data_IF_699532089353
#
_entry.id   IF_699532089353
#
_cell.length_a   1.000
_cell.length_b   1.000
_cell.length_c   1.000
_cell.angle_alpha   90.00
_cell.angle_beta   90.00
_cell.angle_gamma   90.00
#
_symmetry.space_group_name_H-M   'P 1'
#
loop_
_entity.id
_entity.type
_entity.pdbx_description
1 polymer ?
#
# COMPACT_ATOMS: atom_id res chain seq x y z
N UNK A 1 -15.61 -8.20 18.93
CA UNK A 1 -14.84 -8.28 17.67
C UNK A 1 -15.76 -8.05 16.47
N UNK A 2 -15.66 -7.09 15.86
CA UNK A 2 -16.57 -6.75 14.30
C UNK A 2 -16.66 -7.59 13.22
N UNK A 3 -17.50 -8.11 13.04
CA UNK A 3 -17.49 -9.04 11.67
C UNK A 3 -17.82 -8.62 10.02
N UNK A 4 -16.95 -8.94 9.97
CA UNK A 4 -17.44 -8.15 7.74
C UNK A 4 -17.90 -9.56 7.04
N UNK A 5 -18.63 -8.64 6.32
CA UNK A 5 -18.76 -9.76 4.95
C UNK A 5 -16.90 -10.21 4.18
N UNK A 6 -17.15 -11.73 3.52
CA UNK A 6 -15.47 -11.95 3.05
C UNK A 6 -15.50 -11.27 1.69
N UNK A 7 -16.77 -11.20 0.82
CA UNK A 7 -16.52 -10.78 -0.09
C UNK A 7 -16.60 -9.17 -0.34
N UNK A 8 -16.53 -8.66 1.21
CA UNK A 8 -16.01 -6.77 1.17
C UNK A 8 -14.89 -7.09 1.58
N UNK A 9 -14.04 -7.74 2.29
CA UNK A 9 -13.19 -8.32 2.80
C UNK A 9 -11.99 -8.61 1.86
N UNK A 10 -12.03 -9.36 0.91
CA UNK A 10 -11.07 -9.53 0.04
C UNK A 10 -10.51 -8.14 -1.21
N UNK A 11 -11.76 -7.32 -1.22
CA UNK A 11 -11.75 -5.93 -1.88
C UNK A 11 -10.74 -5.58 -1.21
N UNK A 12 -11.05 -4.92 0.43
CA UNK A 12 -10.51 -4.08 1.07
C UNK A 12 -8.73 -4.02 1.26
N UNK A 13 -9.07 -5.65 0.97
CA UNK A 13 -7.43 -5.85 1.23
C UNK A 13 -6.90 -6.48 0.77
N UNK A 14 -7.22 -5.78 -0.98
CA UNK A 14 -7.04 -5.71 -2.40
C UNK A 14 -6.72 -6.68 -2.88
N UNK A 15 -7.15 -7.86 -2.31
CA UNK A 15 -6.65 -9.29 -2.67
C UNK A 15 -7.74 -9.45 -4.14
N UNK A 16 -8.73 -8.88 -4.22
CA UNK A 16 -9.61 -8.73 -5.74
C UNK A 16 -9.67 -7.14 -6.31
N UNK A 17 -10.06 -7.24 -7.11
CA UNK A 17 -10.46 -5.91 -7.74
C UNK A 17 -11.98 -5.42 -7.49
N UNK A 18 -13.29 -6.11 -7.29
CA UNK A 18 -14.19 -6.08 -6.77
C UNK A 18 -15.11 -7.20 -6.41
N UNK A 19 -16.55 -6.61 -5.82
CA UNK A 19 -16.98 -7.35 -5.02
C UNK A 19 -17.36 -8.37 -5.88
N UNK A 20 -17.64 -8.41 -6.87
CA UNK A 20 -18.49 -9.45 -7.96
C UNK A 20 -17.66 -10.32 -8.08
N UNK A 21 -16.13 -9.80 -8.92
CA UNK A 21 -14.98 -11.05 -8.66
C UNK A 21 -14.83 -11.67 -7.42
N UNK A 22 -14.49 -11.16 -5.80
CA UNK A 22 -14.43 -11.85 -4.88
C UNK A 22 -15.78 -13.02 -4.73
N UNK A 23 -16.92 -12.76 -5.46
CA UNK A 23 -18.16 -13.64 -5.35
C UNK A 23 -18.02 -14.45 -6.56
N UNK A 24 -17.46 -14.12 -7.47
CA UNK A 24 -17.05 -15.46 -8.05
C UNK A 24 -15.80 -16.34 -7.88
N UNK A 25 -14.32 -16.20 -7.46
CA UNK A 25 -13.82 -16.56 -6.53
C UNK A 25 -14.15 -17.44 -5.19
N UNK A 26 -14.99 -16.82 -4.47
CA UNK A 26 -15.75 -17.66 -3.68
C UNK A 26 -15.93 -19.02 -4.15
N UNK A 27 -17.42 -18.39 -5.25
CA UNK A 27 -18.26 -19.88 -5.50
C UNK A 27 -17.05 -20.87 -6.55
N UNK A 28 -16.01 -20.54 -7.41
CA UNK A 28 -14.81 -21.50 -7.52
C UNK A 28 -13.73 -22.07 -6.24
N UNK A 29 -14.57 -21.73 -5.24
CA UNK A 29 -13.45 -22.37 -4.14
C UNK A 29 -12.19 -22.27 -4.30
N UNK A 30 -11.95 -20.73 -4.39
CA UNK A 30 -10.63 -20.23 -4.39
C UNK A 30 -9.81 -19.08 -3.41
N UNK A 31 -10.68 -19.22 -2.58
CA UNK A 31 -10.89 -18.26 -1.27
C UNK A 31 -10.76 -18.99 -0.26
N UNK A 32 -9.73 -18.67 1.36
CA UNK A 32 -9.52 -19.85 2.17
C UNK A 32 -9.08 -19.23 3.07
N UNK A 33 -9.43 -19.57 4.37
CA UNK A 33 -8.69 -18.95 5.87
C UNK A 33 -7.74 -19.71 6.45
N UNK A 34 -7.03 -19.61 6.98
CA UNK A 34 -5.66 -21.03 7.45
C UNK A 34 -6.65 -21.96 7.54
N UNK A 35 -7.78 -22.24 7.94
CA UNK A 35 -8.09 -23.65 8.80
C UNK A 35 -9.52 -24.11 7.84
N UNK A 36 -10.10 -23.30 6.55
CA UNK A 36 -10.67 -24.07 5.76
C UNK A 36 -11.15 -23.30 4.58
N UNK A 37 -11.64 -23.47 3.39
CA UNK A 37 -12.39 -22.94 2.54
C UNK A 37 -13.33 -22.05 2.98
N UNK A 38 -13.82 -20.94 2.42
CA UNK A 38 -14.61 -19.99 2.19
C UNK A 38 -16.33 -20.40 0.89
N UNK A 39 -16.83 -21.03 1.32
CA UNK A 39 -18.15 -21.48 0.08
C UNK A 39 -18.97 -20.43 -0.24
N UNK A 40 -19.30 -19.11 1.16
CA UNK A 40 -20.35 -18.19 1.00
C UNK A 40 -19.68 -16.42 0.92
N UNK A 41 -19.87 -16.19 -0.48
CA UNK A 41 -19.70 -14.86 -0.47
C UNK A 41 -19.87 -13.46 1.10
N UNK A 42 -21.45 -13.76 1.77
CA UNK A 42 -21.79 -12.98 2.21
C UNK A 42 -21.32 -13.64 4.06
N UNK A 43 -20.66 -14.89 3.96
CA UNK A 43 -20.24 -15.16 5.26
C UNK A 43 -19.38 -14.12 6.25
N UNK A 44 -19.88 -13.83 7.52
CA UNK A 44 -19.13 -12.73 8.64
C UNK A 44 -18.48 -13.53 9.17
N UNK A 45 -16.88 -13.24 9.04
CA UNK A 45 -15.94 -13.85 9.62
C UNK A 45 -15.54 -12.62 10.30
N UNK A 46 -15.00 -12.76 11.56
CA UNK A 46 -13.63 -11.56 12.10
C UNK A 46 -12.90 -10.60 11.18
N UNK A 47 -12.56 -9.11 11.32
CA UNK A 47 -12.32 -8.58 10.48
C UNK A 47 -10.67 -8.95 10.26
N UNK A 48 -9.93 -9.43 11.28
CA UNK A 48 -8.83 -10.00 11.64
C UNK A 48 -8.72 -11.38 10.69
N UNK A 49 -9.52 -11.87 10.69
CA UNK A 49 -9.41 -13.23 10.18
C UNK A 49 -8.14 -13.45 8.83
N UNK A 50 -6.99 -13.89 8.47
CA UNK A 50 -6.49 -14.18 7.60
C UNK A 50 -7.06 -14.90 6.42
N UNK A 51 -6.86 -14.00 4.98
CA UNK A 51 -7.86 -14.18 3.58
C UNK A 51 -6.30 -14.49 2.82
N UNK A 52 -6.73 -15.51 2.09
CA UNK A 52 -5.76 -16.24 0.90
C UNK A 52 -6.40 -16.53 -0.93
N UNK A 53 -6.18 -15.63 -1.46
CA UNK A 53 -6.73 -16.37 -2.67
C UNK A 53 -5.62 -17.26 -3.32
N UNK A 54 -6.05 -19.01 -4.11
CA UNK A 54 -5.28 -19.77 -4.48
C UNK A 54 -5.17 -19.21 -5.86
N UNK A 55 -4.14 -19.66 -6.96
CA UNK A 55 -3.95 -19.53 -8.13
C UNK A 55 -4.04 -17.92 -8.61
N UNK A 56 -3.48 -16.62 -7.74
CA UNK A 56 -2.99 -15.41 -7.94
C UNK A 56 -2.19 -15.52 -9.38
N UNK A 57 -2.09 -14.41 -9.96
CA UNK A 57 -1.60 -14.39 -11.42
C UNK A 57 -0.32 -13.48 -10.47
N UNK A 58 -0.39 -13.18 -9.65
CA UNK A 58 1.18 -12.32 -9.32
C UNK A 58 1.86 -13.62 -8.16
N UNK A 59 3.20 -13.48 -8.02
CA UNK A 59 3.87 -13.91 -6.66
C UNK A 59 3.44 -13.48 -5.07
N UNK A 60 3.25 -12.12 -5.04
CA UNK A 60 2.65 -11.55 -4.02
C UNK A 60 1.55 -11.36 -3.08
N UNK A 61 1.38 -11.61 -1.73
CA UNK A 61 0.31 -11.50 -1.09
C UNK A 61 -1.02 -11.14 -1.31
N UNK A 62 -0.84 -9.71 -2.04
CA UNK A 62 -1.62 -8.83 -2.60
C UNK A 62 -1.75 -8.19 -3.74
N UNK A 63 -2.40 -7.36 -4.91
CA UNK A 63 -2.39 -7.11 -5.95
C UNK A 63 -1.51 -5.62 -5.73
N UNK A 64 -0.96 -5.25 -4.41
CA UNK A 64 -0.45 -3.99 -4.19
C UNK A 64 1.02 -3.98 -4.87
N UNK A 65 1.51 -5.04 -5.12
CA UNK A 65 2.63 -5.89 -5.23
C UNK A 65 3.31 -5.36 -6.56
N UNK A 66 2.12 -5.63 -7.27
CA UNK A 66 2.71 -5.45 -8.90
C UNK A 66 2.74 -4.01 -9.17
N UNK A 67 2.43 -3.20 -8.13
CA UNK A 67 2.35 -1.68 -8.24
C UNK A 67 3.91 -1.20 -7.94
N UNK A 68 4.28 -1.37 -6.65
CA UNK A 68 5.41 -1.48 -6.35
C UNK A 68 6.62 -2.09 -7.13
N UNK A 69 6.59 -3.23 -7.56
CA UNK A 69 7.77 -3.87 -8.68
C UNK A 69 7.75 -2.84 -10.06
N UNK A 70 7.31 -2.49 -10.44
CA UNK A 70 6.66 -1.76 -11.29
C UNK A 70 7.50 -0.23 -11.25
N UNK A 71 6.83 0.68 -9.71
CA UNK A 71 7.29 1.86 -9.46
C UNK A 71 9.17 1.30 -8.94
N UNK A 72 9.80 0.46 -8.47
CA UNK A 72 11.25 0.03 -8.21
C UNK A 72 11.82 0.20 -10.04
N UNK A 73 11.65 -0.81 -10.77
CA UNK A 73 11.78 -0.78 -12.03
C UNK A 73 12.34 0.50 -12.83
N UNK A 74 10.31 0.84 -13.10
CA UNK A 74 10.69 2.56 -13.37
C UNK A 74 11.71 3.75 -12.79
N UNK A 75 11.68 3.54 -11.34
CA UNK A 75 12.59 4.82 -11.31
C UNK A 75 14.01 4.28 -10.83
N UNK A 76 14.60 2.90 -11.13
CA UNK A 76 15.57 2.06 -11.06
C UNK A 76 16.08 2.36 -9.55
N UNK A 77 15.00 1.87 -8.83
CA UNK A 77 15.47 1.97 -6.92
C UNK A 77 15.72 0.65 -6.68
N UNK A 78 16.60 0.16 -5.31
CA UNK A 78 16.68 -0.74 -4.98
C UNK A 78 16.44 -0.77 -3.34
N UNK A 79 15.62 -1.85 -2.64
CA UNK A 79 15.75 -2.19 -1.69
C UNK A 79 16.46 -2.84 -0.98
N UNK A 80 17.72 -3.47 -1.77
CA UNK A 80 18.42 -4.87 -1.42
C UNK A 80 19.34 -4.11 -0.54
N UNK A 81 19.21 -4.87 0.66
CA UNK A 81 20.09 -4.46 2.14
C UNK A 81 19.87 -3.26 2.85
N UNK A 82 18.62 -2.61 2.83
CA UNK A 82 18.11 -1.05 2.88
C UNK A 82 17.05 -1.69 4.00
N UNK A 83 17.38 -0.82 4.98
CA UNK A 83 16.17 -0.94 6.43
C UNK A 83 14.89 0.43 5.66
N UNK A 84 14.04 -0.52 5.42
CA UNK A 84 12.74 -0.03 5.01
C UNK A 84 11.65 0.32 5.25
N UNK A 85 10.49 1.74 5.42
CA UNK A 85 9.53 1.68 6.03
C UNK A 85 8.10 1.67 5.25
N UNK A 86 7.19 0.50 5.09
CA UNK A 86 5.95 0.41 4.53
C UNK A 86 4.97 0.94 5.42
N UNK A 87 4.41 2.02 4.90
CA UNK A 87 3.16 2.88 5.27
C UNK A 87 2.18 2.00 4.63
N UNK A 88 0.95 1.93 5.18
CA UNK A 88 -0.18 1.36 5.22
C UNK A 88 0.08 0.34 4.58
N UNK A 89 0.98 -0.48 4.98
CA UNK A 89 1.17 -1.85 5.02
C UNK A 89 -0.07 -2.93 4.35
N UNK A 90 -1.01 -2.53 4.91
CA UNK A 90 -2.26 -3.64 4.98
C UNK A 90 -2.24 -5.10 4.83
N UNK A 91 -2.63 -5.77 3.94
CA UNK A 91 -1.71 -7.40 3.45
C UNK A 91 -0.58 -7.70 3.56
N UNK A 92 0.37 -6.82 3.57
CA UNK A 92 1.83 -6.71 3.16
C UNK A 92 2.17 -7.22 1.65
N UNK A 93 1.50 -6.18 0.98
CA UNK A 93 2.11 -6.33 -0.77
C UNK A 93 3.34 -5.76 -0.95
N UNK A 94 3.30 -4.04 -0.29
CA UNK A 94 4.24 -3.61 -0.43
C UNK A 94 5.91 -4.47 0.12
N UNK A 95 5.28 -4.74 1.51
CA UNK A 95 6.37 -5.51 2.18
C UNK A 95 6.93 -6.65 1.58
N UNK A 96 5.90 -7.20 1.01
CA UNK A 96 6.30 -8.59 0.29
C UNK A 96 7.33 -8.78 -0.81
N UNK A 97 7.27 -7.50 -1.21
CA UNK A 97 8.27 -6.86 -2.53
C UNK A 97 9.61 -6.78 -1.94
N UNK A 98 9.27 -5.43 -0.81
CA UNK A 98 10.72 -4.79 -1.00
C UNK A 98 11.83 -5.83 -0.07
N UNK A 99 10.78 -7.13 0.65
CA UNK A 99 11.69 -8.22 1.17
C UNK A 99 12.12 -9.47 -0.02
N UNK A 100 11.11 -9.66 -1.23
CA UNK A 100 11.38 -10.01 -2.43
C UNK A 100 13.02 -9.60 -3.07
N UNK A 101 13.05 -8.56 -2.93
CA UNK A 101 14.03 -7.81 -3.33
C UNK A 101 15.04 -7.10 -2.78
N UNK A 102 15.18 -7.79 -1.41
CA UNK A 102 16.84 -8.10 -0.69
C UNK A 102 16.67 -6.86 0.49
N UNK A 103 15.50 -6.36 0.65
CA UNK A 103 15.33 -5.27 2.16
C UNK A 103 16.06 -6.35 2.81
N UNK A 104 16.75 -5.34 4.06
CA UNK A 104 16.98 -5.86 5.04
C UNK A 104 16.58 -6.53 6.61
N UNK A 105 15.37 -5.06 6.28
CA UNK A 105 14.63 -4.72 7.34
C UNK A 105 13.07 -4.26 6.95
N UNK A 106 11.94 -4.29 7.12
CA UNK A 106 10.75 -3.93 6.90
C UNK A 106 10.03 -3.34 8.54
N UNK A 107 10.31 -2.20 8.53
CA UNK A 107 9.07 -1.51 8.81
C UNK A 107 7.41 -1.71 8.48
N UNK A 108 6.43 -2.56 8.82
CA UNK A 108 5.30 -2.36 8.22
C UNK A 108 4.34 -1.66 9.09
N UNK A 109 3.91 -0.49 8.32
CA UNK A 109 2.68 0.25 9.71
C UNK A 109 1.64 0.28 8.83
N UNK A 110 0.27 -0.10 9.81
CA UNK A 110 -0.71 0.43 9.25
C UNK A 110 -1.64 0.39 10.65
N UNK A 111 -2.80 0.86 10.54
CA UNK A 111 -3.85 2.00 11.36
C UNK A 111 -4.38 0.72 11.71
N UNK A 112 -5.16 -0.64 10.51
CA UNK A 112 -5.72 -1.87 11.28
C UNK A 112 -5.02 -2.68 11.63
N UNK A 113 -5.59 -3.74 12.06
CA UNK A 113 -5.23 -5.17 12.75
C UNK A 113 -5.64 -6.00 12.31
N UNK A 114 -4.21 -7.42 12.17
CA UNK A 114 -4.63 -8.52 12.10
C UNK A 114 -4.86 -8.86 10.19
N UNK A 115 -4.31 -7.67 9.53
CA UNK A 115 -4.34 -7.99 7.85
C UNK A 115 -3.52 -7.95 7.47
N UNK A 116 -1.82 -7.82 7.83
CA UNK A 116 -0.87 -8.43 7.75
C UNK A 116 -0.53 -10.24 7.20
N UNK A 117 -0.48 -10.22 6.18
CA UNK A 117 -0.15 -12.09 5.61
C UNK A 117 0.39 -12.53 6.34
N UNK A 118 0.17 -13.54 6.88
CA UNK A 118 0.76 -14.96 8.09
C UNK A 118 2.16 -15.26 7.74
N UNK A 119 2.59 -15.20 6.39
CA UNK A 119 4.11 -15.57 6.40
C UNK A 119 5.04 -14.16 6.61
N UNK A 120 4.41 -13.37 6.41
CA UNK A 120 5.40 -11.68 6.47
C UNK A 120 5.38 -11.50 8.26
N UNK A 121 4.08 -11.47 8.71
CA UNK A 121 3.73 -12.00 10.38
C UNK A 121 5.16 -12.48 10.52
N UNK A 122 4.78 -13.64 10.24
CA UNK A 122 6.11 -14.64 11.20
C UNK A 122 7.35 -14.33 10.91
N UNK A 123 7.67 -13.60 9.86
CA UNK A 123 9.29 -13.22 9.41
C UNK A 123 9.43 -12.26 10.39
N UNK A 124 9.64 -12.14 11.91
CA UNK A 124 9.88 -11.71 12.64
C UNK A 124 11.71 -11.12 12.84
N UNK A 125 12.47 -11.72 12.04
CA UNK A 125 13.82 -11.13 11.77
C UNK A 125 13.54 -10.23 11.10
N UNK A 126 12.62 -10.30 9.92
CA UNK A 126 13.52 -8.64 8.85
C UNK A 126 12.13 -7.62 9.50
N UNK A 127 10.70 -8.20 9.34
CA UNK A 127 9.73 -7.30 9.23
C UNK A 127 9.45 -6.95 11.18
N UNK A 128 9.21 -5.52 11.01
CA UNK A 128 8.76 -5.08 11.97
C UNK A 128 7.09 -4.82 12.12
N UNK A 129 5.81 -5.49 12.48
CA UNK A 129 4.56 -5.31 12.70
C UNK A 129 4.73 -3.97 13.33
N UNK A 130 3.74 -2.74 12.88
CA UNK A 130 3.34 -1.93 13.70
C UNK A 130 2.00 -1.70 13.57
N UNK A 131 0.74 -2.20 13.97
CA UNK A 131 -0.74 -2.54 13.49
C UNK A 131 -1.38 -1.36 14.62
N UNK A 132 -2.40 -1.00 14.46
CA UNK A 132 -2.91 -0.07 15.06
C UNK A 132 -2.09 1.60 15.33
N UNK A 133 -1.15 1.44 14.30
CA UNK A 133 0.11 2.98 14.69
C UNK A 133 -0.35 3.84 12.93
N UNK A 134 -0.82 5.10 13.81
CA UNK A 134 -0.91 6.31 12.54
C UNK A 134 0.14 7.06 12.62
N UNK A 135 0.39 6.55 11.20
CA UNK A 135 1.86 7.16 10.51
C UNK A 135 2.53 8.19 10.51
N UNK A 136 1.12 9.01 11.20
CA UNK A 136 1.25 10.55 11.17
C UNK A 136 1.77 10.77 12.80
N UNK A 137 1.95 10.07 13.37
CA UNK A 137 2.70 9.76 14.75
C UNK A 137 4.10 9.14 15.16
N UNK A 138 4.32 8.69 13.72
CA UNK A 138 6.07 8.08 13.82
C UNK A 138 7.16 9.32 14.32
N UNK A 139 7.96 8.74 14.97
CA UNK A 139 9.17 8.98 15.50
C UNK A 139 10.07 8.04 15.17
N UNK A 140 11.22 8.96 15.89
CA UNK A 140 12.58 7.82 16.69
C UNK A 140 12.35 6.72 17.45
N UNK A 141 11.18 6.94 18.69
CA UNK A 141 10.61 6.43 19.38
C UNK A 141 10.03 4.78 19.14
N UNK A 142 9.32 5.27 17.38
CA UNK A 142 8.66 4.11 17.49
C UNK A 142 9.70 3.63 16.40
N UNK A 143 10.07 4.01 15.55
CA UNK A 143 11.35 3.50 14.69
C UNK A 143 12.59 4.20 14.81
N UNK A 144 13.10 3.57 15.83
CA UNK A 144 14.34 3.64 15.95
C UNK A 144 15.85 3.80 14.93
N UNK A 145 15.39 2.57 14.14
CA UNK A 145 16.37 2.27 12.65
C UNK A 145 16.53 3.24 12.43
N UNK A 146 17.36 4.09 11.12
CA UNK A 146 17.55 5.08 10.39
C UNK A 146 16.48 4.36 8.99
N UNK A 147 16.05 5.37 8.05
CA UNK A 147 14.84 4.90 7.18
C UNK A 147 16.13 5.03 6.10
N UNK A 148 16.48 4.15 4.74
CA UNK A 148 16.67 4.24 3.85
C UNK A 148 15.70 4.08 2.53
N UNK A 149 14.40 3.40 2.49
CA UNK A 149 13.56 3.34 1.65
C UNK A 149 12.20 3.85 2.15
N UNK A 150 11.57 4.83 1.71
CA UNK A 150 10.00 4.18 2.13
C UNK A 150 9.27 3.93 0.90
N UNK A 151 8.08 2.98 1.12
CA UNK A 151 6.95 3.23 0.21
C UNK A 151 5.72 3.57 1.14
N UNK A 152 4.65 4.06 0.37
CA UNK A 152 3.34 4.07 0.73
C UNK A 152 2.55 3.75 -0.15
N UNK A 153 1.21 3.27 0.04
CA UNK A 153 -0.05 2.80 -0.57
C UNK A 153 -1.43 2.76 0.73
N UNK A 154 -1.55 3.83 1.57
CA UNK A 154 -2.42 4.50 1.85
C UNK A 154 -3.49 4.34 1.35
N UNK A 155 -4.62 4.54 2.20
CA UNK A 155 -6.29 4.60 1.63
C UNK A 155 -6.56 5.74 2.52
N UNK A 156 -7.97 6.33 2.42
CA UNK A 156 -8.48 7.17 2.65
C UNK A 156 -8.27 8.51 3.69
N UNK A 157 -6.72 8.73 3.08
CA UNK A 157 -5.56 9.76 3.46
C UNK A 157 -5.27 10.10 2.36
N UNK A 158 -4.54 11.60 2.29
CA UNK A 158 -3.40 12.28 1.42
C UNK A 158 -2.45 12.01 1.58
N UNK A 159 -1.57 11.89 0.86
CA UNK A 159 0.12 11.94 0.74
C UNK A 159 0.74 13.13 1.57
N UNK A 160 0.11 14.13 1.56
CA UNK A 160 0.83 15.79 1.91
C UNK A 160 0.21 15.48 3.58
N UNK A 161 -0.61 14.53 4.21
CA UNK A 161 -1.07 14.42 5.78
C UNK A 161 -0.03 13.19 6.09
N UNK A 162 -0.40 12.33 5.70
CA UNK A 162 0.43 11.09 5.96
C UNK A 162 1.52 10.86 5.75
N UNK A 163 2.48 11.34 5.33
CA UNK A 163 4.12 11.13 4.73
C UNK A 163 4.69 11.88 5.62
N UNK A 164 4.09 13.17 6.04
CA UNK A 164 5.59 13.97 6.51
C UNK A 164 5.84 13.31 7.94
N UNK A 165 5.79 12.63 8.41
CA UNK A 165 6.38 12.14 10.17
C UNK A 165 7.48 11.10 9.54
N UNK A 166 6.80 10.12 8.06
CA UNK A 166 7.61 8.78 7.47
C UNK A 166 8.76 9.22 6.81
N UNK A 167 8.45 10.51 5.83
CA UNK A 167 9.69 10.90 5.56
C UNK A 167 10.69 11.82 6.41
N UNK A 168 10.29 12.38 7.70
CA UNK A 168 11.49 13.11 8.23
C UNK A 168 12.42 11.80 8.76
N UNK A 169 11.69 10.98 9.09
CA UNK A 169 12.95 9.70 9.29
C UNK A 169 13.49 9.22 8.56
N UNK A 170 13.51 9.45 7.23
CA UNK A 170 14.59 9.10 5.90
C UNK A 170 16.20 9.91 6.27
N UNK A 171 17.05 8.66 6.01
CA UNK A 171 18.89 9.74 5.80
C UNK A 171 18.72 10.20 4.56
N UNK A 172 19.93 11.28 4.56
CA UNK A 172 20.17 11.81 3.46
C UNK A 172 20.70 10.42 2.55
N UNK A 173 20.56 10.52 0.90
CA UNK A 173 20.78 9.68 0.24
C UNK A 173 19.42 8.25 0.10
N UNK A 174 18.63 8.02 0.94
CA UNK A 174 17.13 7.78 1.13
C UNK A 174 16.24 7.75 -0.27
N UNK A 175 15.44 6.83 -0.80
CA UNK A 175 14.67 7.26 -1.95
C UNK A 175 13.01 6.45 -1.01
N UNK A 176 12.20 7.18 -1.55
CA UNK A 176 11.07 7.43 -1.31
C UNK A 176 10.15 6.92 -2.88
N UNK A 177 8.91 6.14 -2.68
CA UNK A 177 7.99 5.64 -3.47
C UNK A 177 6.35 5.45 -2.79
N UNK A 178 5.74 6.49 -3.25
CA UNK A 178 4.23 6.50 -2.67
C UNK A 178 3.54 6.43 -4.00
N UNK A 179 1.95 5.79 -3.62
CA UNK A 179 0.73 6.14 -4.53
C UNK A 179 -0.11 7.46 -4.66
N UNK A 180 -0.32 8.37 -5.35
CA UNK A 180 -1.36 9.01 -5.52
C UNK A 180 -2.41 8.69 -5.66
N UNK A 181 -3.32 8.84 -5.53
CA UNK A 181 -4.59 8.01 -5.66
C UNK A 181 -5.72 9.82 -5.50
N UNK A 182 -5.78 10.15 -6.85
CA UNK A 182 -6.63 11.03 -6.90
C UNK A 182 -7.92 10.80 -6.15
N UNK A 183 -9.03 9.81 -5.61
CA UNK A 183 -9.62 9.94 -4.68
C UNK A 183 -9.81 10.23 -3.58
N UNK A 184 -8.14 10.33 -3.04
CA UNK A 184 -7.89 10.92 -1.72
C UNK A 184 -7.72 11.78 -1.53
N UNK A 185 -7.26 12.57 -2.75
CA UNK A 185 -6.51 13.71 -2.77
C UNK A 185 -7.22 15.06 -3.45
N UNK A 186 -8.05 14.91 -4.89
CA UNK A 186 -9.28 15.78 -5.01
C UNK A 186 -10.11 16.29 -4.11
N UNK A 187 -10.73 17.45 -4.18
CA UNK A 187 -11.53 17.76 -3.04
C UNK A 187 -12.99 17.02 -3.35
N UNK A 188 -13.88 16.94 -2.53
CA UNK A 188 -15.22 16.71 -2.40
C UNK A 188 -16.06 16.63 -4.06
N UNK A 189 -15.83 17.32 -4.78
CA UNK A 189 -16.74 17.99 -5.51
C UNK A 189 -15.77 16.98 -7.01
N UNK A 190 -14.90 16.98 -6.91
CA UNK A 190 -14.38 15.76 -8.05
C UNK A 190 -14.61 14.63 -7.89
N UNK A 191 -15.16 14.07 -6.90
CA UNK A 191 -15.17 12.43 -6.58
C UNK A 191 -16.65 11.96 -7.25
N UNK A 192 -16.43 11.62 -8.30
CA UNK A 192 -18.05 11.39 -8.72
C UNK A 192 -18.46 10.17 -8.35
N UNK A 193 -19.64 9.26 -8.88
CA UNK A 193 -20.41 8.48 -8.38
C UNK A 193 -19.60 7.40 -7.66
N UNK A 194 -19.88 6.77 -6.74
CA UNK A 194 -18.70 5.14 -6.01
C UNK A 194 -17.58 5.84 -6.21
N UNK A 195 -17.39 7.11 -5.62
CA UNK A 195 -15.78 7.73 -5.12
C UNK A 195 -14.55 7.52 -6.54
N UNK A 196 -15.11 7.55 -7.65
CA UNK A 196 -14.34 7.38 -8.97
C UNK A 196 -13.95 8.53 -9.67
N UNK A 197 -12.24 8.87 -9.53
CA UNK A 197 -12.53 10.39 -10.34
C UNK A 197 -11.63 9.71 -12.04
N UNK A 198 -12.86 10.22 -12.95
CA UNK A 198 -12.60 9.63 -14.30
C UNK A 198 -11.81 11.11 -15.07
N UNK A 199 -12.42 12.10 -14.93
CA UNK A 199 -11.69 13.14 -15.69
C UNK A 199 -10.40 13.61 -15.47
N UNK A 200 -9.25 13.49 -16.38
CA UNK A 200 -7.92 13.02 -16.70
C UNK A 200 -7.53 14.60 -16.11
N UNK A 201 -7.92 15.84 -16.49
CA UNK A 201 -7.47 16.84 -15.81
C UNK A 201 -7.54 16.99 -14.32
N UNK A 202 -8.26 16.68 -13.92
CA UNK A 202 -8.59 16.52 -12.11
C UNK A 202 -7.36 15.37 -11.86
N UNK A 203 -7.19 14.24 -13.01
CA UNK A 203 -5.42 13.47 -12.36
C UNK A 203 -4.65 13.97 -12.36
N UNK A 204 -4.42 14.99 -13.69
CA UNK A 204 -3.32 16.03 -13.81
C UNK A 204 -3.01 17.07 -12.70
N UNK A 205 -4.14 17.89 -12.16
CA UNK A 205 -3.99 18.61 -11.38
C UNK A 205 -3.60 17.68 -9.78
N UNK A 206 -4.41 16.80 -9.37
CA UNK A 206 -3.71 16.13 -8.21
C UNK A 206 -1.79 15.87 -8.63
N UNK A 207 -1.77 15.19 -9.94
CA UNK A 207 -0.54 14.53 -9.97
C UNK A 207 0.57 15.94 -9.97
N UNK A 208 0.04 16.91 -10.17
CA UNK A 208 0.71 18.46 -10.52
C UNK A 208 0.91 18.77 -9.19
N UNK A 209 0.06 19.32 -8.32
CA UNK A 209 -0.26 19.33 -6.62
C UNK A 209 0.24 18.52 -5.88
N UNK A 210 0.50 17.23 -5.57
CA UNK A 210 1.31 16.61 -5.45
C UNK A 210 3.34 16.25 -5.47
N UNK A 211 3.65 16.58 -6.65
CA UNK A 211 4.60 16.88 -7.43
C UNK A 211 5.52 18.48 -6.70
N UNK A 212 4.10 19.62 -6.70
CA UNK A 212 4.75 20.72 -6.51
C UNK A 212 4.89 20.48 -4.57
N UNK A 213 4.15 19.77 -4.41
CA UNK A 213 4.31 19.96 -2.62
C UNK A 213 5.17 18.90 -2.04
N UNK A 214 5.66 18.00 -2.52
CA UNK A 214 6.73 17.23 -2.59
C UNK A 214 8.18 17.83 -3.25
N UNK A 215 8.17 18.54 -3.92
CA UNK A 215 9.32 18.91 -4.40
C UNK A 215 9.72 20.66 -3.73
N UNK A 216 8.92 20.48 -2.74
CA UNK A 216 9.02 22.02 -1.98
C UNK A 216 9.69 21.70 -0.58
N UNK A 217 9.90 20.46 -0.29
CA UNK A 217 10.32 19.95 0.79
C UNK A 217 11.67 19.96 0.71
N UNK A 218 12.27 20.50 1.92
CA UNK A 218 13.77 20.54 2.03
C UNK A 218 14.45 19.02 1.96
N UNK A 219 15.48 19.12 1.17
CA UNK A 219 16.34 18.13 0.89
C UNK A 219 16.07 16.65 0.47
N UNK A 220 14.92 17.07 -0.83
CA UNK A 220 14.18 16.01 -1.53
C UNK A 220 13.99 16.70 -3.03
N UNK A 221 14.39 15.52 -3.75
CA UNK A 221 14.09 16.01 -5.22
C UNK A 221 13.21 14.46 -5.62
N UNK A 222 12.07 15.21 -6.38
CA UNK A 222 10.98 14.23 -7.23
C UNK A 222 11.89 13.36 -8.41
N UNK A 223 11.74 12.38 -8.79
CA UNK A 223 12.10 11.54 -9.87
C UNK A 223 11.24 11.46 -10.86
N UNK A 224 10.01 11.50 -10.51
CA UNK A 224 8.83 11.77 -11.54
C UNK A 224 7.71 11.17 -10.83
N UNK A 225 7.12 10.98 -12.08
CA UNK A 225 5.11 10.57 -11.82
C UNK A 225 5.05 9.31 -12.89
N UNK A 226 4.53 8.64 -12.53
CA UNK A 226 4.49 7.57 -13.53
C UNK A 226 2.79 6.70 -12.95
N UNK A 227 2.03 6.59 -14.14
CA UNK A 227 0.84 5.53 -13.83
C UNK A 227 1.02 4.13 -13.19
N UNK A 228 0.16 4.12 -12.13
CA UNK A 228 0.72 2.55 -11.70
C UNK A 228 -0.05 1.40 -12.70
N UNK A 229 0.31 0.30 -12.78
CA UNK A 229 0.12 -0.90 -14.10
C UNK A 229 -1.24 -1.83 -14.05
N UNK A 230 -1.73 -1.15 -12.85
CA UNK A 230 -3.31 -1.86 -12.23
C UNK A 230 -4.05 -0.44 -11.63
N UNK A 231 -5.26 -0.80 -12.03
CA UNK A 231 -6.08 0.45 -11.62
C UNK A 231 -6.67 0.11 -9.55
N UNK A 232 -6.77 0.48 -8.91
CA UNK A 232 -7.70 0.65 -7.76
C UNK A 232 -8.74 -0.22 -7.71
N UNK A 233 -9.54 -0.75 -6.42
CA UNK A 233 -10.68 -1.79 -6.78
C UNK A 233 -11.78 -1.18 -7.31
N UNK A 234 -11.97 -0.04 -7.27
CA UNK A 234 -13.32 0.86 -7.82
C UNK A 234 -13.27 1.01 -9.66
N UNK A 235 -11.81 0.49 -10.01
CA UNK A 235 -11.79 1.31 -11.22
C UNK A 235 -10.85 2.50 -11.49
N UNK A 236 -10.36 3.21 -10.02
CA UNK A 236 -9.49 4.35 -10.09
C UNK A 236 -8.46 4.52 -10.81
N UNK A 237 -7.99 4.91 -11.51
CA UNK A 237 -6.28 5.65 -12.29
C UNK A 237 -5.86 5.70 -10.81
N UNK A 238 -4.67 5.01 -10.61
CA UNK A 238 -3.55 5.79 -9.56
C UNK A 238 -2.38 6.02 -10.20
N UNK A 239 -1.20 6.69 -9.41
CA UNK A 239 -0.09 7.12 -10.15
C UNK A 239 1.54 6.68 -9.05
N UNK A 240 2.21 6.46 -9.49
CA UNK A 240 3.33 5.87 -8.73
C UNK A 240 4.12 7.50 -8.75
N UNK A 241 4.45 8.43 -7.35
CA UNK A 241 5.55 9.24 -7.28
C UNK A 241 6.41 8.80 -6.62
N UNK A 242 8.03 9.11 -7.04
CA UNK A 242 9.07 8.74 -6.29
C UNK A 242 10.27 10.27 -5.82
N UNK A 243 10.82 10.34 -5.14
CA UNK A 243 11.51 10.79 -4.69
C UNK A 243 13.15 10.52 -4.32
N UNK A 244 13.99 11.57 -3.99
CA UNK A 244 15.25 11.20 -3.06
C UNK A 244 15.25 11.82 -2.39
N UNK A 245 16.11 11.48 -1.20
CA UNK A 245 16.40 12.38 -0.35
C UNK A 245 17.73 13.07 -0.32
N UNK A 246 17.83 14.12 -0.29
CA UNK A 246 19.36 14.49 -0.90
C UNK A 246 20.73 14.45 -0.06
N UNK A 247 21.69 13.95 -0.36
CA UNK A 247 23.17 14.16 0.47
C UNK A 247 23.29 15.24 1.23
#
# INVERSE_FOLDING_TARGET
MAKRRVDQMLVDRGLVESRTRAQALIMAGLVHTPDRRIDKAGEQIAEDTPLTLKGQDHPWVSRGGIKLVHGLEHFGLSPAGLTCLDVGASTGGFTDVLLHEGAAKVYAVDVGHGQLAWKLRSNTEQVVVLEKCNARALDTAIIPDPIQALVCDASFIGLRTVLPAGLELCVPGAWAIALIKPQFEAGRDAVGAKGVVRDPAVHDAVCQMIHEWWSGLPGWTVLGIDPSPITGPEGNREFLIAARRDG
#
